data_IF_563901355986
#
_entry.id   IF_563901355986
#
_cell.length_a   1.000
_cell.length_b   1.000
_cell.length_c   1.000
_cell.angle_alpha   90.00
_cell.angle_beta   90.00
_cell.angle_gamma   90.00
#
_symmetry.space_group_name_H-M   'P 1'
#
loop_
_entity.id
_entity.type
_entity.pdbx_description
1 polymer ?
#
# COMPACT_ATOMS: atom_id res chain seq x y z
N UNK A 1 74.20 0.32 7.62
CA UNK A 1 73.52 -1.59 7.05
C UNK A 1 71.82 -1.34 7.52
N UNK A 2 70.55 -0.61 6.78
CA UNK A 2 69.80 -0.64 7.28
C UNK A 2 69.24 -1.67 6.95
N UNK A 3 68.59 -2.74 8.31
CA UNK A 3 67.74 -3.63 7.72
C UNK A 3 66.25 -3.18 8.34
N UNK A 4 65.65 -2.80 7.39
CA UNK A 4 64.24 -2.72 7.06
C UNK A 4 63.17 -3.63 6.75
N UNK A 5 63.09 -3.80 7.83
CA UNK A 5 61.98 -5.02 8.53
C UNK A 5 60.32 -4.94 7.80
N UNK A 6 60.51 -5.58 6.61
CA UNK A 6 59.47 -5.49 6.05
C UNK A 6 57.65 -6.01 6.63
N UNK A 7 57.00 -5.02 6.72
CA UNK A 7 55.82 -5.64 7.72
C UNK A 7 55.43 -5.80 6.26
N UNK A 8 54.60 -7.00 6.10
CA UNK A 8 53.62 -7.98 5.05
C UNK A 8 52.37 -8.01 5.91
N UNK A 9 51.88 -6.54 5.50
CA UNK A 9 50.43 -6.21 5.60
C UNK A 9 49.26 -6.83 4.93
N UNK A 10 49.17 -8.10 5.19
CA UNK A 10 47.89 -9.04 4.67
C UNK A 10 46.70 -8.05 4.43
N UNK A 11 46.12 -7.92 3.65
CA UNK A 11 44.78 -6.92 3.34
C UNK A 11 44.09 -8.08 2.91
N UNK A 12 43.30 -8.88 3.97
CA UNK A 12 42.27 -9.51 4.03
C UNK A 12 40.93 -8.51 3.66
N UNK A 13 40.86 -8.98 1.81
CA UNK A 13 39.25 -8.81 1.43
C UNK A 13 38.53 -9.12 1.85
N UNK A 14 37.94 -8.05 2.85
CA UNK A 14 36.43 -9.05 3.29
C UNK A 14 35.55 -8.79 2.05
N UNK A 15 35.00 -10.01 1.31
CA UNK A 15 34.11 -10.11 0.53
C UNK A 15 32.68 -10.25 0.72
N UNK A 16 31.92 -9.04 0.71
CA UNK A 16 30.92 -8.38 1.03
C UNK A 16 29.95 -9.28 0.51
N UNK A 17 29.66 -10.73 1.23
CA UNK A 17 28.15 -11.39 0.26
C UNK A 17 26.82 -10.79 0.83
N UNK A 18 25.92 -10.52 -0.74
CA UNK A 18 25.25 -10.29 -0.24
C UNK A 18 24.31 -11.22 0.43
N UNK A 19 23.35 -11.07 1.42
CA UNK A 19 22.54 -12.52 1.96
C UNK A 19 21.55 -12.87 0.84
N UNK A 20 21.59 -14.23 0.61
CA UNK A 20 20.50 -14.81 -0.40
C UNK A 20 20.03 -15.80 0.56
N UNK A 21 18.46 -15.68 0.00
CA UNK A 21 17.19 -16.58 0.84
C UNK A 21 17.09 -17.60 -0.52
N UNK A 22 17.22 -19.06 -0.04
CA UNK A 22 16.09 -19.87 -1.39
C UNK A 22 15.08 -20.33 -0.77
N UNK A 23 13.53 -20.33 -1.24
CA UNK A 23 12.47 -20.99 -0.21
C UNK A 23 11.44 -20.85 -1.47
N UNK A 24 10.83 -21.98 -0.85
CA UNK A 24 9.49 -22.20 -1.50
C UNK A 24 8.10 -21.35 -1.18
N UNK A 25 7.68 -20.67 -2.49
CA UNK A 25 6.43 -19.75 -2.18
C UNK A 25 5.17 -20.37 -1.23
N UNK A 26 5.05 -20.36 -0.41
CA UNK A 26 3.86 -20.97 0.22
C UNK A 26 1.98 -20.01 0.30
N UNK A 27 2.83 -18.43 0.46
CA UNK A 27 1.06 -17.74 0.62
C UNK A 27 1.85 -16.30 0.09
N UNK A 28 0.90 -15.87 -0.93
CA UNK A 28 0.76 -14.02 -1.12
C UNK A 28 -0.06 -13.52 -0.56
N UNK A 29 0.61 -13.16 0.16
CA UNK A 29 -0.44 -11.88 0.98
C UNK A 29 -1.25 -10.88 0.32
N UNK A 30 -0.23 -10.06 -0.33
CA UNK A 30 -1.10 -8.87 -1.03
C UNK A 30 0.29 -8.62 -2.41
N UNK A 31 0.13 -8.02 -2.98
CA UNK A 31 0.69 -7.11 -4.29
C UNK A 31 2.23 -7.08 -4.01
N UNK A 32 2.96 -7.37 -2.87
CA UNK A 32 4.36 -7.03 -3.07
C UNK A 32 4.99 -7.75 -1.93
N UNK A 33 3.86 -8.73 -1.24
CA UNK A 33 4.34 -9.23 0.13
C UNK A 33 4.04 -10.52 -0.29
N UNK A 34 4.62 -11.71 0.56
CA UNK A 34 4.49 -13.10 0.31
C UNK A 34 5.19 -14.15 1.34
N UNK A 35 4.88 -14.89 1.54
CA UNK A 35 5.76 -16.03 2.75
C UNK A 35 6.55 -16.97 2.05
N UNK A 36 7.84 -17.19 2.00
CA UNK A 36 8.86 -18.40 1.75
C UNK A 36 8.78 -19.23 3.14
N UNK A 37 8.84 -20.45 2.66
CA UNK A 37 9.41 -22.12 3.47
C UNK A 37 10.38 -22.38 3.00
N UNK A 38 11.30 -22.10 4.04
CA UNK A 38 12.43 -22.33 3.37
C UNK A 38 12.72 -23.66 4.74
N UNK A 39 13.83 -24.96 4.38
CA UNK A 39 14.03 -25.62 5.11
C UNK A 39 14.90 -25.66 6.25
N UNK A 40 14.20 -26.28 6.99
CA UNK A 40 14.88 -26.41 8.38
C UNK A 40 14.60 -24.69 9.13
N UNK A 41 13.66 -24.16 8.69
CA UNK A 41 13.65 -22.50 9.01
C UNK A 41 12.09 -22.26 9.28
N UNK A 42 11.95 -21.22 10.33
CA UNK A 42 10.61 -20.65 10.32
C UNK A 42 10.43 -19.99 8.99
N UNK A 43 8.75 -20.21 8.49
CA UNK A 43 8.47 -19.02 7.47
C UNK A 43 8.97 -18.17 7.51
N UNK A 44 9.59 -17.60 6.39
CA UNK A 44 9.86 -15.71 6.07
C UNK A 44 8.86 -15.03 5.72
N UNK A 45 8.58 -13.87 6.03
CA UNK A 45 7.86 -12.42 5.55
C UNK A 45 8.79 -12.13 4.74
N UNK A 46 8.10 -11.80 3.13
CA UNK A 46 9.13 -11.32 2.30
C UNK A 46 8.59 -10.00 1.67
N UNK A 47 8.59 -8.80 1.78
CA UNK A 47 8.50 -7.11 1.20
C UNK A 47 9.37 -6.90 0.10
N UNK A 48 8.68 -7.13 -1.39
CA UNK A 48 9.46 -7.06 -2.56
C UNK A 48 10.03 -5.73 -1.98
N UNK A 49 11.59 -5.36 -2.95
CA UNK A 49 12.12 -4.05 -2.89
C UNK A 49 11.96 -3.09 -3.91
N UNK A 50 11.60 -1.66 -3.59
CA UNK A 50 11.80 -0.62 -4.63
C UNK A 50 10.08 -0.73 -5.54
N UNK A 51 8.88 -1.70 -4.85
CA UNK A 51 7.66 -1.31 -5.24
C UNK A 51 6.62 -0.96 -4.39
N UNK A 52 5.48 -0.48 -4.22
CA UNK A 52 3.76 -0.46 -3.71
C UNK A 52 3.36 -1.37 -4.37
N UNK A 53 2.48 -2.27 -4.09
CA UNK A 53 1.16 -2.44 -4.73
C UNK A 53 0.20 -2.09 -3.88
N UNK A 54 -0.75 -1.82 -4.77
CA UNK A 54 -2.78 -1.16 -4.28
C UNK A 54 -3.08 -2.16 -3.28
N UNK A 55 -2.87 -1.28 -2.00
CA UNK A 55 -3.62 -2.47 -0.70
C UNK A 55 -4.57 -3.35 -1.12
N UNK A 56 -5.06 -4.29 -0.32
CA UNK A 56 -6.08 -5.52 -0.38
C UNK A 56 -7.46 -4.70 -0.82
N UNK A 57 -8.11 -3.27 -0.26
CA UNK A 57 -9.57 -3.24 -0.23
C UNK A 57 -9.23 -1.81 -1.28
N UNK A 58 -7.92 -1.64 -1.90
CA UNK A 58 -8.05 -0.45 -2.37
C UNK A 58 -7.85 -0.90 -4.10
N UNK A 59 -8.45 0.64 -4.91
CA UNK A 59 -8.69 -0.26 -6.82
C UNK A 59 -7.39 -0.93 -7.14
N UNK A 60 -7.68 -2.14 -7.72
CA UNK A 60 -6.64 -2.89 -7.95
C UNK A 60 -6.02 -4.03 -7.33
N UNK A 61 -6.27 -3.87 -5.81
CA UNK A 61 -5.36 -4.43 -4.92
C UNK A 61 -5.30 -6.18 -5.08
N UNK A 62 -6.53 -6.50 -4.90
CA UNK A 62 -7.07 -8.10 -5.53
C UNK A 62 -6.41 -8.34 -6.84
N UNK A 63 -6.22 -7.37 -8.05
CA UNK A 63 -5.88 -8.11 -8.91
C UNK A 63 -3.97 -7.69 -9.10
N UNK A 64 -3.26 -7.26 -7.99
CA UNK A 64 -2.30 -6.61 -8.09
C UNK A 64 -1.40 -7.92 -7.57
N UNK A 65 -2.11 -8.51 -5.97
CA UNK A 65 -2.07 -9.99 -5.45
C UNK A 65 -2.22 -10.77 -6.09
N UNK A 66 -3.57 -11.08 -7.48
CA UNK A 66 -3.14 -12.13 -8.31
C UNK A 66 -2.01 -11.79 -8.94
N UNK A 67 -1.83 -11.05 -10.07
CA UNK A 67 -0.06 -10.60 -10.91
C UNK A 67 0.49 -11.25 -9.81
N UNK A 68 1.04 -10.78 -8.63
CA UNK A 68 2.40 -11.75 -7.86
C UNK A 68 1.91 -13.08 -7.84
N UNK A 69 1.14 -13.57 -7.61
CA UNK A 69 0.57 -15.02 -7.36
C UNK A 69 0.88 -15.78 -8.79
N UNK A 70 0.75 -14.81 -9.74
CA UNK A 70 0.71 -16.04 -10.99
C UNK A 70 2.00 -16.00 -11.13
N UNK A 71 2.98 -14.98 -10.71
CA UNK A 71 5.10 -15.37 -11.36
C UNK A 71 5.41 -16.05 -9.89
N UNK A 72 4.76 -16.47 -9.12
CA UNK A 72 5.31 -16.75 -7.70
C UNK A 72 4.66 -18.24 -7.05
N UNK A 73 3.53 -18.44 -6.73
CA UNK A 73 3.07 -19.37 -6.55
C UNK A 73 3.29 -20.38 -6.33
N UNK A 74 3.71 -20.99 -5.42
CA UNK A 74 4.35 -23.15 -5.79
C UNK A 74 5.81 -22.77 -5.69
N UNK A 75 6.17 -21.57 -6.62
CA UNK A 75 7.41 -22.14 -6.91
C UNK A 75 9.03 -22.08 -6.00
N UNK A 76 10.01 -22.38 -6.54
CA UNK A 76 11.15 -22.02 -5.52
C UNK A 76 11.59 -20.55 -6.31
N UNK A 77 11.71 -19.65 -5.33
CA UNK A 77 12.39 -18.24 -5.56
C UNK A 77 13.75 -17.87 -4.60
N UNK A 78 14.35 -17.10 -5.18
CA UNK A 78 15.12 -16.28 -4.42
C UNK A 78 15.54 -15.30 -4.47
N UNK A 79 15.55 -14.79 -3.19
CA UNK A 79 15.87 -13.64 -2.22
C UNK A 79 16.86 -13.04 -2.28
N UNK A 80 17.15 -11.73 -2.79
CA UNK A 80 18.53 -11.03 -2.25
C UNK A 80 18.18 -10.03 -1.32
N UNK A 81 18.43 -10.53 0.05
CA UNK A 81 17.92 -9.04 0.91
C UNK A 81 18.82 -8.34 1.71
N UNK A 82 18.19 -7.29 1.69
CA UNK A 82 18.70 -5.84 1.65
C UNK A 82 18.67 -5.49 3.31
N UNK A 83 17.44 -5.95 3.52
CA UNK A 83 16.89 -5.44 5.13
C UNK A 83 16.17 -6.16 6.22
N UNK A 84 15.64 -5.95 7.21
CA UNK A 84 14.74 -6.31 7.79
C UNK A 84 13.84 -5.43 8.13
N UNK A 85 12.37 -4.73 8.18
CA UNK A 85 11.55 -4.18 8.41
C UNK A 85 11.57 -3.86 10.21
N UNK A 86 10.64 -3.01 10.98
CA UNK A 86 10.09 -2.93 11.81
C UNK A 86 9.07 -3.82 12.01
N UNK A 87 8.41 -4.50 10.82
CA UNK A 87 7.33 -5.61 11.08
C UNK A 87 8.13 -6.78 10.91
N UNK A 88 9.04 -6.95 11.06
CA UNK A 88 9.76 -8.13 11.11
C UNK A 88 9.73 -9.06 9.21
N UNK A 89 9.33 -8.08 9.04
CA UNK A 89 9.60 -8.52 7.16
C UNK A 89 10.86 -8.81 6.70
N UNK A 90 11.80 -9.43 5.98
CA UNK A 90 12.45 -9.25 4.70
C UNK A 90 12.09 -8.51 3.65
N UNK A 91 12.66 -7.21 3.67
CA UNK A 91 13.14 -6.49 2.17
C UNK A 91 13.84 -7.16 1.13
N UNK A 92 13.58 -7.00 0.03
CA UNK A 92 14.84 -7.52 -0.52
C UNK A 92 14.07 -7.97 -2.19
N UNK A 93 15.12 -7.86 -3.25
CA UNK A 93 14.69 -7.92 -4.38
C UNK A 93 14.37 -10.01 -4.77
N UNK A 94 13.53 -10.26 -5.50
CA UNK A 94 12.93 -11.65 -5.89
C UNK A 94 13.01 -12.10 -7.04
N UNK A 95 13.95 -13.08 -7.35
CA UNK A 95 14.10 -13.60 -8.60
C UNK A 95 13.08 -15.26 -8.68
N UNK A 96 12.30 -15.32 -9.81
CA UNK A 96 12.06 -16.64 -10.66
C UNK A 96 12.55 -16.76 -12.12
N UNK A 97 13.50 -18.37 -11.88
CA UNK A 97 14.03 -18.58 -12.80
C UNK A 97 14.75 -17.61 -13.42
N UNK A 98 15.77 -16.97 -12.93
CA UNK A 98 16.32 -15.75 -12.95
C UNK A 98 15.67 -14.49 -13.76
N UNK A 99 14.34 -14.25 -13.66
CA UNK A 99 13.81 -12.85 -13.95
C UNK A 99 12.94 -12.44 -12.56
N UNK A 100 13.49 -10.89 -12.75
CA UNK A 100 13.05 -9.63 -11.76
C UNK A 100 11.79 -10.16 -11.51
N UNK A 101 11.08 -10.33 -10.46
CA UNK A 101 9.61 -9.99 -10.18
C UNK A 101 8.97 -8.92 -10.14
N UNK A 102 9.83 -8.07 -9.18
CA UNK A 102 9.50 -6.30 -9.19
C UNK A 102 9.37 -5.94 -10.54
N UNK A 103 10.18 -5.77 -11.54
CA UNK A 103 10.46 -5.77 -12.70
C UNK A 103 9.14 -6.40 -13.59
N UNK A 104 8.97 -7.42 -13.57
CA UNK A 104 7.19 -8.05 -14.29
C UNK A 104 6.22 -6.99 -13.77
N UNK A 105 5.55 -6.84 -12.20
CA UNK A 105 4.69 -6.32 -11.89
C UNK A 105 4.85 -5.08 -12.20
N UNK A 106 5.80 -4.20 -11.99
CA UNK A 106 5.90 -2.81 -12.54
C UNK A 106 5.63 -2.87 -14.24
N UNK A 107 6.01 -3.66 -14.73
CA UNK A 107 5.93 -3.78 -16.65
C UNK A 107 4.35 -4.20 -17.10
N UNK A 108 3.44 -5.05 -15.82
CA UNK A 108 2.22 -5.32 -16.32
C UNK A 108 1.21 -3.86 -15.54
N UNK A 109 1.47 -3.07 -15.06
CA UNK A 109 1.04 -2.13 -14.51
C UNK A 109 0.54 -2.78 -13.01
N UNK A 110 1.18 -3.59 -12.40
CA UNK A 110 0.24 -4.19 -11.30
C UNK A 110 0.89 -3.64 -9.83
N UNK A 111 2.35 -2.92 -9.70
CA UNK A 111 2.57 -2.15 -9.14
C UNK A 111 3.07 -0.53 -8.90
N UNK A 112 2.95 0.48 -8.22
CA UNK A 112 3.68 1.65 -8.34
C UNK A 112 5.46 1.39 -8.17
N UNK A 113 6.17 2.42 -8.75
CA UNK A 113 7.76 1.81 -8.10
C UNK A 113 7.68 2.75 -7.06
N UNK A 114 7.93 2.59 -5.63
CA UNK A 114 8.29 3.19 -4.66
C UNK A 114 9.74 4.40 -4.81
N UNK A 115 9.47 5.03 -5.08
CA UNK A 115 10.34 5.84 -5.86
C UNK A 115 11.79 6.43 -4.44
N UNK A 116 11.16 6.98 -3.32
CA UNK A 116 12.32 6.69 -2.06
C UNK A 116 12.15 5.81 -1.90
N UNK A 117 12.84 4.62 -2.11
CA UNK A 117 13.32 3.23 -2.21
C UNK A 117 13.63 2.42 -2.86
N UNK A 118 13.69 2.81 -4.59
CA UNK A 118 13.90 2.19 -5.49
C UNK A 118 15.10 2.28 -5.42
N UNK A 119 16.43 1.45 -5.69
CA UNK A 119 17.26 0.94 -5.95
C UNK A 119 17.45 0.39 -7.78
N UNK A 120 16.89 0.21 -8.58
CA UNK A 120 16.64 0.12 -9.44
C UNK A 120 16.13 1.06 -10.46
N UNK A 121 16.74 1.57 -11.28
CA UNK A 121 16.30 3.20 -11.94
C UNK A 121 15.32 2.26 -13.15
N UNK A 122 15.64 1.05 -14.04
CA UNK A 122 15.03 0.39 -14.67
C UNK A 122 13.46 0.66 -14.42
N UNK A 123 13.26 0.32 -13.11
CA UNK A 123 11.76 -0.10 -12.78
C UNK A 123 11.31 1.31 -13.07
N UNK A 124 11.28 2.62 -13.17
CA UNK A 124 11.10 4.04 -13.69
C UNK A 124 10.74 3.84 -15.11
N UNK A 125 11.20 3.73 -15.80
CA UNK A 125 11.42 3.43 -16.98
C UNK A 125 10.07 2.06 -17.54
N UNK A 126 10.16 0.91 -16.78
CA UNK A 126 9.26 0.23 -16.72
C UNK A 126 7.39 0.50 -16.53
N UNK A 127 7.75 1.35 -15.73
CA UNK A 127 6.47 2.31 -15.19
C UNK A 127 6.16 3.12 -16.03
N UNK A 128 6.59 4.00 -16.46
CA UNK A 128 6.50 4.86 -17.69
C UNK A 128 6.02 4.27 -18.67
N UNK A 129 6.50 3.06 -19.22
CA UNK A 129 5.82 2.31 -20.25
C UNK A 129 4.59 1.45 -20.02
N UNK A 130 4.40 1.05 -18.73
CA UNK A 130 3.10 0.25 -18.63
C UNK A 130 1.75 1.54 -17.86
N UNK A 131 2.56 2.79 -18.06
CA UNK A 131 1.75 4.36 -17.85
C UNK A 131 0.65 4.45 -19.50
N UNK A 132 2.07 4.34 -20.18
CA UNK A 132 1.80 4.70 -21.84
C UNK A 132 0.94 4.05 -22.50
N UNK A 133 0.87 2.40 -21.85
CA UNK A 133 -0.09 1.62 -22.83
C UNK A 133 -1.16 1.38 -21.66
N UNK A 134 -1.65 2.19 -20.44
CA UNK A 134 -2.72 1.77 -19.81
C UNK A 134 -3.09 0.13 -19.56
N UNK A 135 -1.37 -0.13 -19.22
CA UNK A 135 -1.46 -1.58 -18.79
C UNK A 135 -1.76 -1.62 -16.93
N UNK A 136 -2.65 -2.54 -16.86
CA UNK A 136 -2.98 -2.96 -15.46
C UNK A 136 -3.59 -1.40 -14.58
N UNK A 137 -3.22 -1.22 -13.39
CA UNK A 137 -3.77 -0.45 -13.06
C UNK A 137 -3.75 1.06 -13.46
N UNK A 138 -3.15 1.32 -14.63
CA UNK A 138 -3.35 2.49 -15.41
C UNK A 138 -4.08 2.28 -16.20
N UNK A 139 -4.68 1.68 -16.49
CA UNK A 139 -6.26 1.82 -17.59
C UNK A 139 -7.52 1.86 -16.60
N UNK A 140 -7.24 2.03 -15.23
CA UNK A 140 -8.59 2.85 -14.25
C UNK A 140 -8.26 4.09 -14.41
N UNK A 141 -9.59 4.87 -14.21
CA UNK A 141 -10.37 5.91 -13.97
C UNK A 141 -8.85 6.71 -13.06
N UNK A 142 -8.75 8.17 -13.58
CA UNK A 142 -7.56 8.51 -12.77
C UNK A 142 -7.67 8.79 -11.40
N UNK A 143 -9.37 9.27 -10.80
CA UNK A 143 -9.42 9.28 -9.56
C UNK A 143 -8.98 7.85 -8.46
N UNK A 144 -9.53 6.92 -9.18
CA UNK A 144 -9.13 5.13 -8.70
C UNK A 144 -7.26 5.07 -8.61
N UNK A 145 -6.65 5.79 -9.55
CA UNK A 145 -5.23 5.47 -9.49
C UNK A 145 -4.30 6.25 -8.59
N UNK A 146 -4.96 6.01 -6.98
CA UNK A 146 -4.36 6.64 -5.74
C UNK A 146 -2.82 5.71 -5.41
N UNK A 147 -1.45 6.37 -5.44
CA UNK A 147 -0.35 5.32 -4.80
C UNK A 147 -0.63 5.08 -3.60
N UNK A 148 -0.51 3.98 -2.96
CA UNK A 148 -0.58 3.08 -1.76
C UNK A 148 -0.26 3.95 -0.67
N UNK A 149 1.30 4.50 -0.28
CA UNK A 149 1.34 4.97 0.26
C UNK A 149 0.48 6.74 0.59
N UNK A 150 0.06 7.32 -0.49
CA UNK A 150 -1.12 8.20 -0.63
C UNK A 150 -2.30 7.60 0.54
N UNK A 151 -2.53 6.34 -0.21
CA UNK A 151 -3.94 5.55 0.60
C UNK A 151 -4.19 5.28 1.97
N UNK A 152 -2.97 4.93 2.46
CA UNK A 152 -2.48 4.88 3.68
C UNK A 152 -2.90 5.96 4.73
N UNK A 153 -2.21 7.25 4.19
CA UNK A 153 -2.46 8.20 4.65
C UNK A 153 -4.01 8.62 5.08
N UNK A 154 -4.52 8.41 3.67
CA UNK A 154 -6.26 9.00 4.10
C UNK A 154 -6.56 7.32 5.30
N UNK A 155 -6.38 6.34 5.07
CA UNK A 155 -6.77 5.14 5.98
C UNK A 155 -6.67 5.66 7.33
N UNK A 156 -5.07 6.45 7.40
CA UNK A 156 -4.75 6.81 8.75
C UNK A 156 -5.51 7.79 9.88
N UNK A 157 -6.34 9.04 8.32
CA UNK A 157 -7.05 9.44 9.08
C UNK A 157 -8.34 9.12 9.54
N UNK A 158 -8.97 7.96 8.58
CA UNK A 158 -10.04 7.05 9.10
C UNK A 158 -9.80 6.80 9.74
N UNK A 159 -8.31 5.86 10.21
CA UNK A 159 -8.42 4.90 11.64
C UNK A 159 -8.56 5.73 12.84
N UNK A 160 -8.18 7.19 13.06
CA UNK A 160 -8.98 8.09 13.82
C UNK A 160 -10.33 8.36 13.75
N UNK A 161 -11.24 8.30 12.70
CA UNK A 161 -12.57 8.32 12.77
C UNK A 161 -13.09 7.36 11.37
N UNK A 162 -13.34 7.15 12.51
CA UNK A 162 -14.58 5.94 11.90
C UNK A 162 -15.93 6.96 11.08
N UNK A 163 -15.54 6.24 9.66
CA UNK A 163 -16.94 6.39 8.64
C UNK A 163 -17.01 7.44 8.27
N UNK A 164 -17.61 7.59 7.16
CA UNK A 164 -18.22 8.75 6.06
C UNK A 164 -16.66 9.11 4.84
N UNK A 165 -16.87 8.26 3.89
CA UNK A 165 -18.09 8.22 2.67
C UNK A 165 -18.23 9.33 2.10
N UNK A 166 -17.74 9.82 1.22
CA UNK A 166 -18.73 10.85 0.07
C UNK A 166 -20.00 11.21 0.02
N UNK A 167 -20.16 12.37 -0.38
CA UNK A 167 -20.99 12.84 -0.77
C UNK A 167 -22.04 12.20 -2.57
N UNK A 168 -22.83 11.96 -2.36
CA UNK A 168 -24.20 12.12 -3.62
C UNK A 168 -25.44 11.58 -3.16
N UNK A 169 -26.42 12.32 -3.01
CA UNK A 169 -27.40 11.80 -3.42
C UNK A 169 -28.69 11.75 -2.09
N UNK A 170 -29.61 12.80 -1.55
CA UNK A 170 -30.19 12.55 -0.56
C UNK A 170 -30.84 11.23 -0.43
N UNK A 171 -30.51 10.43 0.57
CA UNK A 171 -31.71 9.11 0.82
C UNK A 171 -33.36 9.35 1.20
N UNK A 172 -33.57 8.70 0.43
CA UNK A 172 -34.58 8.57 0.42
C UNK A 172 -35.60 8.03 1.74
N UNK A 173 -35.52 8.69 2.67
CA UNK A 173 -35.78 7.60 4.17
C UNK A 173 -35.35 8.50 5.72
N UNK A 174 -35.45 8.60 6.71
CA UNK A 174 -35.08 8.85 7.36
C UNK A 174 -34.11 7.95 8.21
N UNK A 175 -33.25 7.54 8.39
CA UNK A 175 -32.33 6.56 8.80
C UNK A 175 -32.43 6.86 10.71
N UNK A 176 -31.34 5.88 10.63
CA UNK A 176 -31.06 5.72 12.19
C UNK A 176 -30.39 6.75 12.96
N UNK A 177 -30.04 8.40 12.01
CA UNK A 177 -29.21 9.26 12.87
C UNK A 177 -29.84 10.37 13.41
N UNK A 178 -29.50 10.65 14.91
CA UNK A 178 -30.07 11.44 15.78
C UNK A 178 -29.73 12.23 16.22
N UNK A 179 -27.91 12.67 15.91
CA UNK A 179 -27.49 13.48 16.45
C UNK A 179 -27.08 14.31 15.65
N UNK A 180 -26.12 15.47 16.32
CA UNK A 180 -25.31 16.58 14.91
C UNK A 180 -24.12 15.61 14.95
N UNK A 181 -23.04 14.95 15.48
CA UNK A 181 -22.41 14.55 14.99
C UNK A 181 -22.19 13.09 14.09
N UNK A 182 -23.29 12.92 14.07
CA UNK A 182 -23.67 11.73 12.44
C UNK A 182 -24.00 12.61 11.47
N UNK A 183 -24.18 13.86 11.50
CA UNK A 183 -24.39 14.40 10.35
C UNK A 183 -23.40 14.81 9.24
N UNK A 184 -23.41 14.79 8.15
CA UNK A 184 -21.82 15.05 7.23
C UNK A 184 -22.38 16.60 6.39
N UNK A 185 -23.12 17.51 6.92
CA UNK A 185 -23.54 18.63 6.47
C UNK A 185 -25.01 19.47 7.28
N UNK A 186 -24.56 20.66 6.45
CA UNK A 186 -25.87 21.44 7.34
C UNK A 186 -27.40 21.12 6.34
N UNK A 187 -27.06 20.69 5.65
CA UNK A 187 -28.18 20.54 4.31
C UNK A 187 -29.05 18.82 4.58
N UNK A 188 -28.21 17.90 5.29
CA UNK A 188 -28.48 16.86 5.84
C UNK A 188 -29.19 17.36 7.85
N UNK A 189 -28.50 18.02 7.86
CA UNK A 189 -29.45 18.39 9.56
C UNK A 189 -30.71 18.69 9.10
N UNK A 190 -30.71 19.66 8.56
CA UNK A 190 -31.79 20.20 7.85
C UNK A 190 -33.44 19.47 7.56
N UNK A 191 -32.78 18.11 6.88
CA UNK A 191 -33.75 17.42 6.34
C UNK A 191 -34.32 16.33 7.88
N UNK A 192 -33.00 16.09 8.43
CA UNK A 192 -33.42 15.54 9.73
C UNK A 192 -34.27 16.33 10.46
N UNK A 193 -33.99 17.40 10.40
CA UNK A 193 -35.14 18.14 11.57
C UNK A 193 -36.51 18.35 10.83
N UNK A 194 -36.42 18.79 9.40
CA UNK A 194 -37.24 19.02 8.95
C UNK A 194 -38.46 18.13 8.45
N UNK A 195 -37.72 17.13 8.04
CA UNK A 195 -38.87 15.60 7.48
C UNK A 195 -38.74 14.44 8.34
N UNK A 196 -37.62 14.39 9.32
CA UNK A 196 -37.50 13.57 10.00
C UNK A 196 -37.90 13.43 11.41
N UNK A 197 -38.21 14.87 12.28
CA UNK A 197 -38.77 15.01 13.27
C UNK A 197 -37.90 15.58 14.30
N UNK A 198 -36.88 15.22 14.29
CA UNK A 198 -35.77 14.79 14.92
C UNK A 198 -35.35 16.08 16.06
N UNK A 199 -36.71 16.69 16.67
CA UNK A 199 -36.01 17.89 17.68
C UNK A 199 -34.88 18.36 18.44
N UNK A 200 -33.91 16.97 18.48
CA UNK A 200 -32.69 17.25 19.04
C UNK A 200 -31.70 17.98 18.41
N UNK A 201 -32.01 18.13 17.10
CA UNK A 201 -30.94 18.27 16.39
C UNK A 201 -30.86 20.15 16.55
N UNK A 202 -31.79 20.61 17.24
CA UNK A 202 -32.53 21.93 17.32
C UNK A 202 -32.23 22.23 18.70
N UNK A 203 -31.08 22.68 19.38
CA UNK A 203 -31.29 22.72 20.79
C UNK A 203 -31.63 24.04 21.30
N UNK A 204 -31.35 25.00 21.01
CA UNK A 204 -31.89 26.14 21.42
C UNK A 204 -33.64 26.52 20.35
N UNK A 205 -33.77 25.87 19.53
CA UNK A 205 -35.44 25.97 19.03
C UNK A 205 -35.03 27.28 17.78
N UNK A 206 -34.13 27.27 17.63
CA UNK A 206 -34.18 28.33 16.60
C UNK A 206 -34.79 28.03 15.41
N UNK A 207 -34.75 27.12 14.57
CA UNK A 207 -35.21 26.18 13.67
C UNK A 207 -33.74 25.60 13.10
N UNK A 208 -32.13 26.35 13.20
CA UNK A 208 -31.00 25.86 12.61
C UNK A 208 -30.55 24.61 13.53
N UNK A 209 -30.97 23.54 12.81
CA UNK A 209 -30.08 21.78 13.65
C UNK A 209 -28.80 22.18 13.25
N UNK A 210 -27.89 21.56 14.39
CA UNK A 210 -26.31 21.61 14.43
C UNK A 210 -25.65 22.68 14.60
N UNK A 211 -25.70 23.55 14.91
CA UNK A 211 -25.47 25.21 14.80
C UNK A 211 -23.54 25.53 14.49
N UNK A 212 -22.95 24.40 14.42
CA UNK A 212 -21.41 24.10 14.04
C UNK A 212 -21.52 23.51 12.90
N UNK A 213 -22.60 22.87 12.14
CA UNK A 213 -22.31 22.89 10.81
C UNK A 213 -23.26 23.52 9.92
N UNK A 214 -24.05 24.65 10.59
CA UNK A 214 -24.95 25.02 9.74
C UNK A 214 -24.47 26.84 9.98
N UNK A 215 -23.09 27.01 10.33
CA UNK A 215 -22.32 28.51 10.82
C UNK A 215 -22.47 29.21 9.75
N UNK A 216 -22.03 28.88 8.50
CA UNK A 216 -21.72 29.37 7.62
C UNK A 216 -22.52 29.25 6.30
N UNK A 217 -23.82 29.54 6.23
CA UNK A 217 -24.94 29.18 5.56
C UNK A 217 -25.54 30.63 5.26
#
# INVERSE_FOLDING_TARGET
>A
MIRVAGFLLLLLAASAYAESLTGRVITVNDGDTLILRIADRQPVKVRLAGIDAPEYNQPYGKAARRALSAWVSGRTVQVTVYSRDDYGRVVGTLDVSSQNVEAALVKQGAAWVYRRYNRNPHLLELEAQAKAAHRGLWALPEDQRIPPWVWRRHDKKTGSLTTTSSASTPPSGCGAKRTCSEMSDCKEAQFYLKSCGVKRLDRDQDGTPCERLCKDQ
#
